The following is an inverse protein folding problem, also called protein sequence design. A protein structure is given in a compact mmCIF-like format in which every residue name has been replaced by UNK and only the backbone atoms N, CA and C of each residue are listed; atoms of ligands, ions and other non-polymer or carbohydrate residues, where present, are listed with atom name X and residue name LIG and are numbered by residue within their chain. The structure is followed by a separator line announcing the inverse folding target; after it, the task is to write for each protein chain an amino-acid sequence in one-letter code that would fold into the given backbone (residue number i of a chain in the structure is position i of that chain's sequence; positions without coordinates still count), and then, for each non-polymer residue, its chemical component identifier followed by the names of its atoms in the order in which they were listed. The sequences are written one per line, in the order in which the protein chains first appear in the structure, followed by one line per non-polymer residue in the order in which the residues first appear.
data_IF_240536741242
#
_entry.id   IF_240536741242
#
_cell.length_a   1.000
_cell.length_b   1.000
_cell.length_c   1.000
_cell.angle_alpha   90.00
_cell.angle_beta   90.00
_cell.angle_gamma   90.00
#
_symmetry.space_group_name_H-M   'P 1'
#
loop_
_entity.id
_entity.type
_entity.pdbx_description
1 polymer ?
#
# COMPACT_ATOMS: atom_id res chain seq x y z
N UNK A 1 2.88 -1.80 -31.88
CA UNK A 1 2.13 0.22 -31.98
C UNK A 1 0.84 -0.62 -31.15
N UNK A 2 0.75 0.08 -29.75
CA UNK A 2 -0.08 0.03 -28.83
C UNK A 2 -1.07 -1.50 -28.50
N UNK A 3 -0.59 -1.71 -27.54
CA UNK A 3 -1.07 -2.39 -26.23
C UNK A 3 -1.88 -1.35 -25.18
N UNK A 4 -2.92 -1.20 -25.44
CA UNK A 4 -3.63 -0.31 -24.25
C UNK A 4 -3.16 0.10 -23.08
N UNK A 5 -2.41 1.04 -23.20
CA UNK A 5 -1.83 1.96 -22.11
C UNK A 5 -3.33 2.66 -21.22
N UNK A 6 -4.36 2.50 -21.53
CA UNK A 6 -5.84 3.18 -21.24
C UNK A 6 -6.45 2.33 -20.29
N UNK A 7 -6.16 2.42 -18.98
CA UNK A 7 -6.98 1.64 -17.97
C UNK A 7 -6.89 2.40 -16.60
N UNK A 8 -6.01 3.12 -16.18
CA UNK A 8 -6.10 4.02 -15.19
C UNK A 8 -5.82 5.16 -14.77
N UNK A 9 -5.90 5.49 -15.64
CA UNK A 9 -5.83 7.56 -15.87
C UNK A 9 -7.66 7.70 -15.92
N UNK A 10 -7.78 8.84 -15.18
CA UNK A 10 -8.65 9.98 -15.48
C UNK A 10 -10.22 9.19 -14.42
N UNK A 11 -10.89 7.54 -13.77
CA UNK A 11 -11.84 7.14 -14.18
C UNK A 11 -12.43 6.92 -12.32
N UNK A 12 -11.29 7.68 -11.52
CA UNK A 12 -11.31 6.93 -9.96
C UNK A 12 -10.42 8.52 -9.28
N UNK A 13 -11.75 8.79 -8.85
CA UNK A 13 -11.11 10.01 -7.92
C UNK A 13 -10.12 9.59 -6.65
N UNK A 14 -10.32 7.84 -6.02
CA UNK A 14 -9.56 7.11 -5.51
C UNK A 14 -9.01 7.23 -5.75
N UNK A 15 -8.14 6.73 -6.80
CA UNK A 15 -6.78 6.57 -7.20
C UNK A 15 -6.25 8.23 -7.31
N UNK A 16 -6.53 8.64 -7.95
CA UNK A 16 -6.02 10.49 -8.03
C UNK A 16 -5.21 10.54 -6.25
N UNK A 17 -6.35 10.70 -5.71
CA UNK A 17 -6.08 10.77 -4.30
C UNK A 17 -4.89 9.91 -3.57
N UNK A 18 -5.05 8.74 -3.80
CA UNK A 18 -3.84 7.63 -3.84
C UNK A 18 -2.61 8.21 -4.22
N UNK A 19 -2.75 8.77 -5.82
CA UNK A 19 -1.37 9.32 -6.05
C UNK A 19 -0.73 10.48 -5.59
N UNK A 20 -1.48 11.66 -5.10
CA UNK A 20 -0.89 12.79 -4.40
C UNK A 20 -0.66 12.52 -3.15
N UNK A 21 -1.33 11.92 -2.72
CA UNK A 21 -0.05 11.15 -0.90
C UNK A 21 0.83 10.61 -1.53
N UNK A 22 0.79 9.68 -2.23
CA UNK A 22 2.39 8.83 -2.44
C UNK A 22 3.20 10.05 -3.10
N UNK A 23 2.76 10.63 -3.91
CA UNK A 23 3.89 11.67 -3.97
C UNK A 23 3.74 12.55 -2.74
N UNK A 24 3.43 13.34 -1.92
CA UNK A 24 3.94 13.91 -1.17
C UNK A 24 4.68 13.21 0.03
N UNK A 25 4.25 11.80 -0.40
CA UNK A 25 5.27 10.62 1.33
C UNK A 25 6.72 10.80 0.50
N UNK A 26 6.82 10.28 -0.46
CA UNK A 26 8.18 9.73 -1.56
C UNK A 26 8.85 11.34 -1.58
N UNK A 27 8.47 12.33 -1.64
CA UNK A 27 8.94 13.89 -1.65
C UNK A 27 9.41 14.23 -0.67
N UNK A 28 9.05 13.87 0.81
CA UNK A 28 9.42 13.71 2.57
C UNK A 28 10.34 13.19 2.17
N UNK A 29 10.75 12.13 1.37
CA UNK A 29 11.82 10.99 1.67
C UNK A 29 10.96 10.05 2.96
N UNK A 30 9.39 9.51 2.98
CA UNK A 30 9.21 8.79 3.99
C UNK A 30 8.88 7.66 2.95
N UNK A 31 7.88 6.96 3.94
CA UNK A 31 7.76 5.38 3.37
C UNK A 31 6.44 4.75 3.55
N UNK A 32 5.84 4.74 2.87
CA UNK A 32 4.28 3.79 2.57
C UNK A 32 3.63 2.50 2.43
N UNK A 33 3.06 2.07 3.10
CA UNK A 33 2.19 0.93 2.72
C UNK A 33 0.40 1.22 2.30
N UNK A 34 0.69 0.43 0.93
CA UNK A 34 -0.67 0.75 0.35
C UNK A 34 -1.49 -0.94 0.42
N UNK A 35 -2.41 -1.04 0.99
CA UNK A 35 -3.23 -2.18 1.15
C UNK A 35 -4.17 -2.11 -0.03
N UNK A 36 -4.64 -3.64 -0.47
CA UNK A 36 -5.89 -3.71 -1.45
C UNK A 36 -6.43 -5.20 -1.32
N UNK A 37 -7.57 -5.47 -1.28
CA UNK A 37 -8.09 -7.02 -1.35
C UNK A 37 -7.42 -7.33 -2.72
N UNK A 38 -7.51 -6.54 -3.73
CA UNK A 38 -7.53 -6.86 -5.29
C UNK A 38 -6.06 -7.47 -5.35
N UNK A 39 -5.82 -8.67 -5.90
CA UNK A 39 -4.71 -8.79 -6.14
C UNK A 39 -4.16 -8.44 -7.52
N UNK A 40 -5.16 -8.79 -8.55
CA UNK A 40 -4.68 -8.14 -9.84
C UNK A 40 -5.15 -6.74 -9.96
N UNK A 41 -5.63 -5.90 -9.16
CA UNK A 41 -5.83 -4.71 -9.22
C UNK A 41 -4.01 -4.02 -8.68
N UNK A 42 -3.49 -4.95 -7.50
CA UNK A 42 -2.25 -4.53 -7.31
C UNK A 42 -1.29 -4.53 -8.29
N UNK A 43 -1.58 -5.49 -8.95
CA UNK A 43 -0.22 -6.14 -9.99
C UNK A 43 -0.51 -4.62 -11.31
N UNK A 44 -1.66 -4.06 -11.39
CA UNK A 44 -2.06 -3.06 -12.50
C UNK A 44 -1.37 -1.80 -12.13
N UNK A 45 -1.47 -1.86 -10.45
CA UNK A 45 -1.56 -0.41 -9.65
C UNK A 45 0.22 -0.49 -9.75
N UNK A 46 0.99 -1.49 -9.34
CA UNK A 46 2.46 -1.46 -9.34
C UNK A 46 3.19 -0.78 -10.18
N UNK A 47 3.40 -1.15 -11.95
CA UNK A 47 3.85 -0.61 -12.67
C UNK A 47 3.59 0.99 -13.11
N UNK A 48 2.36 0.86 -12.57
CA UNK A 48 1.45 2.39 -12.82
C UNK A 48 2.12 3.31 -11.40
N UNK A 49 2.73 3.08 -10.18
CA UNK A 49 2.99 3.92 -9.58
C UNK A 49 4.57 4.02 -9.32
N UNK A 50 5.38 2.77 -9.97
CA UNK A 50 6.42 2.88 -10.18
C UNK A 50 7.35 4.31 -11.24
N UNK A 51 6.49 4.37 -12.43
CA UNK A 51 6.55 5.32 -13.28
C UNK A 51 6.22 6.73 -12.80
N UNK A 52 5.29 6.76 -12.23
CA UNK A 52 4.84 8.11 -11.40
C UNK A 52 5.35 8.84 -10.10
N UNK A 53 6.36 7.74 -9.20
CA UNK A 53 6.44 8.45 -8.32
C UNK A 53 8.09 8.46 -8.57
N UNK A 54 8.75 7.77 -9.53
CA UNK A 54 9.77 7.68 -9.89
C UNK A 54 11.03 6.80 -8.68
N UNK A 55 10.52 6.19 -8.24
CA UNK A 55 10.78 5.70 -7.14
C UNK A 55 10.32 3.93 -6.82
N UNK A 56 11.26 3.10 -6.27
CA UNK A 56 10.88 1.47 -5.95
C UNK A 56 9.59 1.63 -5.38
N UNK A 57 8.39 1.04 -5.89
CA UNK A 57 7.47 0.22 -5.45
C UNK A 57 8.05 -1.63 -5.46
N UNK A 58 7.52 -1.91 -4.42
CA UNK A 58 7.55 -3.49 -3.74
C UNK A 58 6.30 -4.48 -4.45
N UNK A 59 6.20 -4.90 -4.54
CA UNK A 59 4.47 -5.45 -4.81
C UNK A 59 4.47 -7.26 -3.75
N UNK A 60 4.16 -6.92 -3.07
CA UNK A 60 3.28 -8.33 -2.22
C UNK A 60 2.52 -8.97 -2.50
N UNK A 61 2.07 -10.01 -2.51
CA UNK A 61 0.66 -11.06 -3.23
C UNK A 61 0.63 -12.25 -2.66
N UNK A 62 -0.51 -13.02 -2.37
CA UNK A 62 -0.68 -14.13 -2.33
C UNK A 62 0.64 -15.31 -2.63
N UNK A 63 0.86 -15.21 -3.71
CA UNK A 63 1.63 -15.93 -4.65
C UNK A 63 3.16 -15.60 -4.27
N UNK A 64 3.54 -14.65 -4.40
CA UNK A 64 4.93 -14.58 -3.77
C UNK A 64 6.07 -15.50 -2.95
N UNK A 65 6.42 -16.08 -3.51
CA UNK A 65 7.48 -16.80 -2.65
C UNK A 65 7.91 -16.39 -1.06
N UNK A 66 8.39 -17.41 -0.25
CA UNK A 66 8.81 -17.22 1.15
C UNK A 66 9.89 -16.54 1.31
N UNK A 67 11.19 -16.77 0.13
CA UNK A 67 12.02 -16.61 0.06
C UNK A 67 12.04 -14.55 0.01
N UNK A 68 11.35 -14.54 -1.43
CA UNK A 68 11.20 -13.51 -2.29
C UNK A 68 10.76 -12.40 -1.53
N UNK A 69 9.61 -12.82 -0.70
CA UNK A 69 8.94 -12.36 0.78
C UNK A 69 9.87 -11.51 1.56
N UNK A 70 10.94 -12.31 2.11
CA UNK A 70 12.06 -11.78 3.33
C UNK A 70 12.81 -11.04 2.44
N UNK A 71 13.37 -11.16 1.31
CA UNK A 71 13.93 -10.12 0.50
C UNK A 71 13.25 -8.65 0.37
N UNK A 72 12.01 -8.54 -0.56
CA UNK A 72 11.01 -7.33 -0.36
C UNK A 72 11.18 -6.50 1.04
N UNK A 73 10.76 -7.43 2.14
CA UNK A 73 10.60 -7.06 3.65
C UNK A 73 11.91 -5.78 4.21
N UNK A 74 13.23 -6.88 3.43
CA UNK A 74 14.61 -6.20 4.01
C UNK A 74 14.68 -5.01 3.09
N UNK A 75 14.59 -4.97 2.03
CA UNK A 75 14.66 -3.52 0.83
C UNK A 75 13.42 -2.64 1.82
N UNK A 76 12.68 -3.06 2.19
CA UNK A 76 11.65 -1.72 2.34
C UNK A 76 12.15 -1.45 3.67
N UNK A 77 12.93 -2.01 4.62
CA UNK A 77 13.26 -1.89 5.84
C UNK A 77 14.16 -1.15 5.80
N UNK A 78 15.63 -1.07 5.15
CA UNK A 78 16.73 -0.21 4.67
C UNK A 78 16.74 1.19 4.60
N UNK A 79 17.12 1.71 5.56
CA UNK A 79 17.10 3.40 5.49
C UNK A 79 17.70 3.82 4.43
N UNK A 80 18.57 3.35 4.07
CA UNK A 80 19.16 3.81 2.40
C UNK A 80 18.67 3.45 1.20
N UNK A 81 18.01 2.65 1.20
CA UNK A 81 17.05 1.71 0.24
C UNK A 81 16.03 2.75 -0.85
N UNK A 82 16.08 2.20 -2.25
CA UNK A 82 15.24 3.17 -2.67
C UNK A 82 13.64 3.08 -2.88
N UNK A 83 13.42 1.52 -1.71
CA UNK A 83 12.03 1.12 -1.87
C UNK A 83 11.23 2.06 -1.23
N UNK A 84 10.28 3.23 -1.43
CA UNK A 84 9.44 4.34 -0.78
C UNK A 84 7.82 3.44 -0.46
N UNK A 85 7.54 2.52 -1.65
CA UNK A 85 6.35 2.29 -1.41
C UNK A 85 5.86 0.47 -1.70
N UNK A 86 5.57 0.14 -0.23
CA UNK A 86 5.02 -1.77 -0.40
C UNK A 86 3.57 -1.86 -1.33
N UNK A 87 3.06 -2.19 -1.97
CA UNK A 87 1.81 -2.33 -2.49
C UNK A 87 1.48 -3.98 -1.45
N UNK A 88 0.76 -4.07 -0.97
CA UNK A 88 0.14 -5.39 0.03
C UNK A 88 -1.52 -5.50 -0.90
N UNK A 89 -1.28 -6.70 -1.71
CA UNK A 89 -2.42 -7.25 -1.86
C UNK A 89 -2.76 -9.06 -0.87
N UNK A 90 -2.94 -9.36 -0.53
CA UNK A 90 -3.24 -10.34 0.82
C UNK A 90 -4.12 -10.05 1.36
N UNK A 91 -4.71 -11.56 1.73
CA UNK A 91 -5.61 -11.87 3.09
C UNK A 91 -4.94 -12.03 4.27
N UNK A 92 -4.07 -10.76 4.45
CA UNK A 92 -3.28 -10.43 5.76
C UNK A 92 -3.58 -10.70 6.91
N UNK A 93 -4.38 -11.94 7.45
CA UNK A 93 -4.16 -12.70 8.74
C UNK A 93 -3.31 -12.90 9.50
N UNK A 94 -2.24 -13.72 8.64
CA UNK A 94 -1.00 -14.38 8.91
C UNK A 94 -0.06 -14.35 8.79
N UNK A 95 0.81 -13.23 8.11
CA UNK A 95 2.18 -13.36 7.83
C UNK A 95 2.72 -12.72 8.62
N UNK A 96 2.98 -11.98 10.10
CA UNK A 96 3.63 -11.57 10.93
C UNK A 96 5.12 -10.62 10.33
N UNK A 97 4.55 -9.72 9.19
CA UNK A 97 5.17 -9.24 8.40
C UNK A 97 5.77 -7.32 9.47
N UNK A 98 7.09 -7.56 10.15
CA UNK A 98 7.72 -6.20 10.67
C UNK A 98 8.05 -5.08 9.46
N UNK A 99 7.05 -3.93 9.72
CA UNK A 99 7.28 -3.12 8.40
C UNK A 99 7.73 -1.79 8.82
N UNK A 100 8.17 -1.66 9.95
CA UNK A 100 8.33 -0.61 10.78
C UNK A 100 9.29 0.61 10.06
N UNK A 101 9.58 0.44 9.17
CA UNK A 101 10.00 1.44 8.29
C UNK A 101 9.31 2.58 7.49
N UNK A 102 7.93 2.33 7.57
CA UNK A 102 6.48 2.91 6.76
C UNK A 102 6.61 3.87 8.29
N UNK A 103 6.05 5.30 7.68
CA UNK A 103 5.36 6.12 8.09
C UNK A 103 3.89 6.68 8.00
N UNK A 104 3.28 5.79 6.72
CA UNK A 104 1.97 5.95 6.18
C UNK A 104 1.53 4.74 5.93
N UNK A 105 0.42 4.24 6.30
CA UNK A 105 -0.71 3.04 5.94
C UNK A 105 -1.62 3.70 5.48
N UNK A 106 -2.13 3.06 4.22
CA UNK A 106 -2.77 3.62 3.20
C UNK A 106 -4.33 2.43 3.03
N UNK A 107 -4.83 2.41 2.79
CA UNK A 107 -6.35 1.49 2.93
C UNK A 107 -7.14 1.55 1.41
N UNK A 108 -6.50 0.94 0.11
CA UNK A 108 -7.63 2.01 -0.70
C UNK A 108 -8.68 1.00 -1.24
N UNK A 109 -8.87 0.18 -0.55
CA UNK A 109 -10.29 -0.73 -0.09
C UNK A 109 -10.83 -1.09 1.18
N UNK A 110 -11.79 -1.02 1.53
CA UNK A 110 -12.13 -1.54 3.47
C UNK A 110 -12.02 -2.70 3.42
N UNK A 111 -11.35 -3.16 4.10
CA UNK A 111 -11.78 -4.56 5.12
C UNK A 111 -12.47 -4.62 5.80
N UNK A 112 -13.64 -5.77 5.51
CA UNK A 112 -14.79 -5.77 6.09
C UNK A 112 -14.73 -6.73 7.74
N UNK A 113 -13.48 -7.11 7.81
CA UNK A 113 -12.64 -7.41 8.98
C UNK A 113 -12.08 -6.34 9.71
N UNK A 114 -12.43 -5.33 10.73
CA UNK A 114 -11.87 -4.56 12.11
C UNK A 114 -9.96 -5.00 12.21
N UNK A 115 -10.19 -6.06 12.35
CA UNK A 115 -9.30 -6.79 13.11
C UNK A 115 -7.80 -6.76 11.99
N UNK A 116 -8.45 -6.87 11.09
CA UNK A 116 -7.15 -6.72 9.62
C UNK A 116 -6.65 -5.14 9.67
N UNK A 117 -7.36 -4.41 9.61
CA UNK A 117 -7.12 -3.23 9.55
C UNK A 117 -5.80 -2.89 10.63
N UNK A 118 -6.45 -3.24 12.15
CA UNK A 118 -5.90 -3.41 13.39
C UNK A 118 -4.89 -3.69 13.51
N UNK A 119 -4.19 -4.91 12.23
CA UNK A 119 -3.05 -6.06 12.90
C UNK A 119 -2.71 -5.13 11.33
N UNK A 120 -2.72 -4.53 10.15
CA UNK A 120 -1.64 -4.01 9.30
C UNK A 120 -1.11 -2.83 9.90
N UNK A 121 -2.07 -1.96 10.85
CA UNK A 121 -1.52 -0.65 11.65
C UNK A 121 -0.64 -0.93 12.87
N UNK A 122 -0.90 -1.99 13.51
CA UNK A 122 -0.13 -2.70 14.68
C UNK A 122 1.40 -2.42 14.20
N UNK A 123 1.42 -3.55 12.51
CA UNK A 123 2.77 -3.80 12.06
C UNK A 123 4.12 -2.58 12.04
N UNK A 124 2.82 -1.50 11.87
CA UNK A 124 3.63 -0.17 10.75
C UNK A 124 3.93 0.54 12.66
N UNK A 125 2.70 0.76 13.47
CA UNK A 125 3.00 0.83 15.10
C UNK A 125 4.13 0.19 16.11
N UNK A 126 5.20 -0.66 15.80
CA UNK A 126 6.05 -0.69 16.73
C UNK A 126 6.97 0.17 18.52
N UNK A 127 6.74 -0.52 19.62
CA UNK A 127 7.48 0.15 20.19
C UNK A 127 8.86 0.41 19.93
N UNK A 128 9.39 1.26 19.72
CA UNK A 128 10.99 2.29 19.08
C UNK A 128 10.74 2.67 18.28
N UNK A 129 9.55 2.86 17.04
CA UNK A 129 9.21 3.51 16.15
C UNK A 129 9.12 5.44 16.89
N UNK A 130 9.75 6.31 16.35
CA UNK A 130 9.70 7.51 16.68
C UNK A 130 8.91 8.11 15.55
N UNK A 131 8.65 7.97 14.93
CA UNK A 131 7.47 9.25 14.09
C UNK A 131 6.76 8.52 14.17
N UNK A 132 5.49 9.43 14.17
CA UNK A 132 3.81 8.87 13.96
C UNK A 132 3.95 8.48 12.89
N UNK A 133 3.03 7.46 12.98
CA UNK A 133 2.10 6.66 11.84
C UNK A 133 1.17 7.61 11.50
N UNK A 134 0.42 7.48 9.68
CA UNK A 134 -0.40 7.94 9.89
C UNK A 134 -1.32 7.08 9.03
N UNK A 135 -2.49 6.74 9.20
CA UNK A 135 -3.39 5.70 8.77
C UNK A 135 -4.81 6.33 8.00
N UNK A 136 -4.75 6.04 6.67
CA UNK A 136 -5.81 6.63 6.07
C UNK A 136 -6.31 5.30 5.04
N UNK A 137 -8.03 5.64 5.33
CA UNK A 137 -8.72 4.82 4.47
C UNK A 137 -9.26 5.78 3.28
N UNK A 138 -9.50 4.60 2.54
CA UNK A 138 -9.89 5.45 1.18
C UNK A 138 -11.26 5.14 0.96
N UNK A 139 -12.68 5.67 0.87
CA UNK A 139 -13.51 6.27 0.85
C UNK A 139 -14.21 6.48 -0.06
N UNK A 140 -14.82 6.01 -1.37
CA UNK A 140 -15.67 7.19 -2.37
C UNK A 140 -17.01 6.89 -1.48
N UNK A 141 -17.59 8.74 -1.72
CA UNK A 141 -18.37 8.91 -1.03
C UNK A 141 -19.71 8.50 -2.19
N UNK A 142 -20.93 8.05 -1.73
CA UNK A 142 -22.11 7.59 -2.80
C UNK A 142 -22.39 6.43 -3.31
N UNK A 143 -21.15 5.45 -2.49
CA UNK A 143 -21.07 3.78 -3.19
C UNK A 143 -21.36 3.00 -1.99
N UNK A 144 -21.68 1.46 -2.17
CA UNK A 144 -22.25 1.06 -1.03
C UNK A 144 -20.93 0.50 -0.41
N UNK A 145 -19.89 1.06 -0.38
CA UNK A 145 -18.69 0.92 0.86
C UNK A 145 -19.26 1.88 1.75
N UNK A 146 -20.42 2.86 2.10
CA UNK A 146 -20.58 3.23 3.03
C UNK A 146 -21.46 2.75 3.90
N UNK A 147 -22.23 1.05 3.63
CA UNK A 147 -23.35 0.44 3.96
C UNK A 147 -23.12 -0.23 5.14
N UNK A 148 -21.54 -0.07 5.67
CA UNK A 148 -21.44 -0.89 6.97
C UNK A 148 -20.99 -0.14 7.72
N UNK A 149 -21.45 0.49 8.27
CA UNK A 149 -21.34 1.12 9.43
C UNK A 149 -22.69 1.60 10.18
N UNK A 150 -23.16 0.23 10.63
CA UNK A 150 -24.34 0.07 11.76
C UNK A 150 -23.95 -1.25 12.65
#
# INVERSE_FOLDING_TARGET
MLGDESSLHGRSGKLSRLVEVLEEVVSAGERALVFTQFASFAQRLHPYLTERLGAEVLLLHGGTPRLRREEMIRRFQDPKGRARVFLLSLRAGGLGLNLTAASHVLHFDRWWNPAVEDQATDRAHRIGQKRTVEVRTMVTSGTLEETIDQ
#
